data_IF_445902710742
#
_entry.id   IF_445902710742
#
_cell.length_a   1.000
_cell.length_b   1.000
_cell.length_c   1.000
_cell.angle_alpha   90.00
_cell.angle_beta   90.00
_cell.angle_gamma   90.00
#
_symmetry.space_group_name_H-M   'P 1'
#
loop_
_entity.id
_entity.type
_entity.pdbx_description
1 polymer ?
#
# COMPACT_ATOMS: atom_id res chain seq x y z
N UNK A 1 17.56 -2.20 34.13
CA UNK A 1 18.12 -0.47 33.45
C UNK A 1 16.93 -0.93 31.42
N UNK A 2 17.12 0.35 31.27
CA UNK A 2 16.18 0.48 29.76
C UNK A 2 17.00 -0.58 28.73
N UNK A 3 18.81 -1.10 28.72
CA UNK A 3 19.00 -1.70 28.06
C UNK A 3 18.63 -3.26 28.00
N UNK A 4 18.42 -3.68 30.22
CA UNK A 4 17.94 -4.95 29.79
C UNK A 4 16.78 -4.98 28.97
N UNK A 5 15.81 -4.42 29.51
CA UNK A 5 14.53 -4.37 28.37
C UNK A 5 14.75 -4.69 26.91
N UNK A 6 15.25 -3.37 26.56
CA UNK A 6 15.39 -3.47 25.17
C UNK A 6 16.09 -5.04 24.32
N UNK A 7 17.15 -5.66 25.23
CA UNK A 7 18.09 -7.03 25.21
C UNK A 7 16.47 -7.86 25.22
N UNK A 8 15.81 -7.82 26.49
CA UNK A 8 14.37 -8.68 26.40
C UNK A 8 13.49 -8.98 25.63
N UNK A 9 13.27 -7.41 24.97
CA UNK A 9 12.10 -7.59 23.80
C UNK A 9 13.39 -7.87 22.58
N UNK A 10 14.08 -7.69 22.31
CA UNK A 10 14.61 -8.29 20.93
C UNK A 10 14.73 -9.49 21.25
N UNK A 11 15.40 -10.72 22.31
CA UNK A 11 15.13 -12.08 22.70
C UNK A 11 14.19 -12.71 22.31
N UNK A 12 12.74 -11.94 22.77
CA UNK A 12 11.05 -12.31 22.31
C UNK A 12 10.14 -12.52 21.11
N UNK A 13 11.17 -10.76 20.25
CA UNK A 13 10.54 -10.81 18.84
C UNK A 13 11.10 -12.28 18.39
N UNK A 14 9.94 -13.74 18.43
CA UNK A 14 10.26 -14.95 17.65
C UNK A 14 10.46 -14.93 16.54
N UNK A 15 10.32 -13.99 15.53
CA UNK A 15 10.26 -13.64 14.22
C UNK A 15 9.68 -12.83 13.33
N UNK A 16 10.23 -12.04 12.70
CA UNK A 16 9.89 -10.93 11.88
C UNK A 16 8.74 -11.01 11.22
N UNK A 17 8.63 -12.42 10.47
CA UNK A 17 7.73 -12.94 9.79
C UNK A 17 6.06 -12.50 9.95
N UNK A 18 5.81 -12.76 11.37
CA UNK A 18 4.50 -12.56 11.96
C UNK A 18 4.24 -11.23 12.04
N UNK A 19 5.52 -9.79 12.25
CA UNK A 19 5.19 -8.31 12.34
C UNK A 19 4.10 -8.08 12.32
N UNK A 20 3.07 -8.32 11.09
CA UNK A 20 1.97 -7.50 10.60
C UNK A 20 1.15 -8.13 11.66
N UNK A 21 0.78 -9.62 11.78
CA UNK A 21 -0.33 -10.17 13.08
C UNK A 21 -0.32 -9.41 14.57
N UNK A 22 0.79 -9.51 14.79
CA UNK A 22 1.41 -8.83 16.25
C UNK A 22 0.81 -7.18 16.22
N UNK A 23 1.33 -6.10 14.93
CA UNK A 23 0.69 -5.42 14.39
C UNK A 23 -0.62 -4.97 14.34
N UNK A 24 -1.21 -5.81 13.56
CA UNK A 24 -2.93 -5.98 13.82
C UNK A 24 -3.61 -5.97 15.04
N UNK A 25 -2.90 -6.72 15.83
CA UNK A 25 -3.11 -7.65 17.01
C UNK A 25 -3.33 -6.54 18.41
N UNK A 26 -2.33 -5.44 18.34
CA UNK A 26 -2.36 -4.04 18.97
C UNK A 26 -3.04 -2.98 18.35
N UNK A 27 -3.66 -2.89 17.03
CA UNK A 27 -4.11 -1.90 16.44
C UNK A 27 -5.83 -2.17 17.14
N UNK A 28 -5.91 -3.52 16.98
CA UNK A 28 -7.74 -4.20 17.33
C UNK A 28 -7.94 -3.88 18.61
N UNK A 29 -6.98 -3.82 20.02
CA UNK A 29 -6.88 -3.75 20.93
C UNK A 29 -7.22 -2.25 21.61
N UNK A 30 -6.26 -1.61 20.51
CA UNK A 30 -6.23 0.14 20.57
C UNK A 30 -7.61 0.90 20.26
N UNK A 31 -8.05 0.25 19.31
CA UNK A 31 -9.41 0.70 19.01
C UNK A 31 -10.55 -0.03 19.91
N UNK A 32 -10.94 -1.16 20.42
CA UNK A 32 -11.18 -1.32 21.15
C UNK A 32 -11.12 -0.62 22.73
N UNK A 33 -10.23 0.15 23.02
CA UNK A 33 -9.78 0.69 24.31
C UNK A 33 -10.47 2.48 23.30
N UNK A 34 -10.39 2.83 22.35
CA UNK A 34 -10.81 3.82 22.01
C UNK A 34 -12.61 3.61 21.86
N UNK A 35 -13.47 2.82 21.33
CA UNK A 35 -14.32 3.11 21.54
C UNK A 35 -14.75 2.50 23.12
N UNK A 36 -14.53 1.99 24.07
CA UNK A 36 -14.77 2.04 25.15
C UNK A 36 -14.57 3.66 26.06
N UNK A 37 -13.56 4.05 25.73
CA UNK A 37 -13.76 5.56 25.75
C UNK A 37 -14.92 6.65 25.23
N UNK A 38 -15.20 6.33 23.95
CA UNK A 38 -15.93 7.02 23.32
C UNK A 38 -17.46 6.62 24.36
N UNK A 39 -17.94 5.72 24.81
CA UNK A 39 -18.87 5.03 25.33
C UNK A 39 -19.11 5.24 26.45
N UNK A 40 -18.01 5.42 27.51
CA UNK A 40 -17.95 5.94 28.90
C UNK A 40 -18.46 7.71 28.32
N UNK A 41 -17.80 8.34 27.83
CA UNK A 41 -17.81 9.68 27.20
C UNK A 41 -19.79 10.08 27.07
N UNK A 42 -20.50 8.99 25.91
CA UNK A 42 -21.64 9.06 26.02
C UNK A 42 -22.47 8.76 27.07
N UNK A 43 -22.00 8.20 27.80
CA UNK A 43 -22.66 8.14 29.39
C UNK A 43 -22.67 9.16 30.22
N UNK A 44 -21.56 9.59 30.09
CA UNK A 44 -21.21 10.47 31.13
C UNK A 44 -21.58 12.32 30.61
N UNK A 45 -21.99 12.15 29.22
CA UNK A 45 -23.23 13.72 28.95
C UNK A 45 -24.20 12.93 29.42
N UNK A 46 -24.92 11.61 29.26
CA UNK A 46 -26.17 11.29 29.01
C UNK A 46 -26.70 11.61 30.14
N UNK A 47 -25.81 11.49 31.27
CA UNK A 47 -26.01 11.60 33.07
C UNK A 47 -25.94 13.36 33.70
N UNK A 48 -24.94 13.84 32.87
CA UNK A 48 -24.57 15.41 33.52
C UNK A 48 -24.48 16.45 32.33
N UNK A 49 -25.57 16.10 31.90
CA UNK A 49 -25.81 17.06 29.93
C UNK A 49 -25.74 18.22 30.47
N UNK A 50 -24.70 18.99 29.80
CA UNK A 50 -24.54 20.81 29.96
C UNK A 50 -26.07 20.77 29.67
N UNK A 51 -26.42 22.60 30.48
CA UNK A 51 -27.67 22.93 30.31
C UNK A 51 -28.07 23.14 28.76
N UNK A 52 -26.97 23.78 27.90
CA UNK A 52 -26.84 23.71 26.37
C UNK A 52 -26.95 22.97 25.66
N UNK A 53 -26.50 21.89 25.95
CA UNK A 53 -26.60 20.92 24.98
C UNK A 53 -27.69 19.42 24.69
N UNK A 54 -28.26 19.87 23.67
CA UNK A 54 -29.58 19.10 23.56
C UNK A 54 -29.45 17.85 22.74
N UNK A 55 -30.01 16.85 23.50
CA UNK A 55 -29.71 15.18 23.17
C UNK A 55 -29.35 15.07 21.40
N UNK A 56 -30.04 15.95 20.55
CA UNK A 56 -29.70 15.83 19.47
C UNK A 56 -28.13 16.07 18.99
N UNK A 57 -27.60 16.70 19.92
CA UNK A 57 -26.18 17.19 19.58
C UNK A 57 -25.49 16.28 20.56
N UNK A 58 -26.08 16.17 21.07
CA UNK A 58 -24.83 14.55 22.12
C UNK A 58 -24.97 13.52 21.09
N UNK A 59 -26.14 13.48 20.36
CA UNK A 59 -26.01 12.50 19.16
C UNK A 59 -25.22 12.48 18.42
N UNK A 60 -25.07 13.95 17.61
CA UNK A 60 -23.77 14.25 16.84
C UNK A 60 -22.93 14.07 16.89
N UNK A 61 -22.65 14.52 18.26
CA UNK A 61 -21.04 14.37 18.40
C UNK A 61 -20.59 12.83 19.14
N UNK A 62 -21.45 12.35 19.25
CA UNK A 62 -21.16 10.79 19.17
C UNK A 62 -20.79 9.75 17.96
N UNK A 63 -21.60 10.37 17.08
CA UNK A 63 -21.55 9.91 15.80
C UNK A 63 -20.15 10.30 14.91
N UNK A 64 -19.93 11.65 15.01
CA UNK A 64 -18.81 12.42 14.84
C UNK A 64 -17.37 11.59 15.38
N UNK A 65 -17.48 10.99 16.75
CA UNK A 65 -16.14 10.24 17.32
C UNK A 65 -16.15 8.90 16.72
N UNK A 66 -17.41 8.30 16.55
CA UNK A 66 -16.93 7.16 15.81
C UNK A 66 -16.53 7.24 14.39
N UNK A 67 -16.86 8.06 13.62
CA UNK A 67 -16.74 8.29 12.73
C UNK A 67 -15.13 8.76 12.15
N UNK A 68 -14.80 9.45 13.21
CA UNK A 68 -12.91 9.78 13.79
C UNK A 68 -12.27 8.42 13.96
N UNK A 69 -12.74 7.87 14.40
CA UNK A 69 -11.96 6.19 15.22
C UNK A 69 -12.39 5.57 13.75
N UNK A 70 -12.86 5.44 12.56
CA UNK A 70 -13.38 4.55 11.69
C UNK A 70 -12.38 5.34 10.57
N UNK A 71 -11.84 6.42 10.30
CA UNK A 71 -10.89 7.11 9.54
C UNK A 71 -9.54 6.69 9.89
N UNK A 72 -9.62 6.80 11.62
CA UNK A 72 -8.10 6.58 11.79
C UNK A 72 -7.24 4.86 11.88
N UNK A 73 -7.73 3.79 10.94
CA UNK A 73 -7.77 2.51 10.62
C UNK A 73 -7.51 2.71 8.80
N UNK A 74 -7.50 3.76 8.11
CA UNK A 74 -7.52 4.00 6.27
C UNK A 74 -5.75 4.48 6.24
N UNK A 75 -4.76 4.01 7.37
CA UNK A 75 -3.64 5.01 6.79
C UNK A 75 -2.71 3.46 5.48
N UNK A 76 -3.73 3.79 4.65
CA UNK A 76 -3.31 3.45 3.35
C UNK A 76 -2.33 4.58 2.32
N UNK A 77 -1.19 5.10 2.50
CA UNK A 77 -0.40 6.01 2.24
C UNK A 77 -1.38 7.84 2.33
N UNK A 78 -0.10 8.41 2.75
CA UNK A 78 -0.61 9.90 3.16
C UNK A 78 -1.36 10.56 1.81
N UNK A 79 -1.79 11.64 2.18
CA UNK A 79 -2.43 12.60 1.35
C UNK A 79 -1.52 12.80 -0.14
N UNK A 80 -1.28 11.94 -1.45
CA UNK A 80 -0.84 12.95 -2.15
C UNK A 80 -1.45 14.11 -2.52
N UNK A 81 -1.13 15.41 -2.90
CA UNK A 81 -2.05 16.18 -3.27
C UNK A 81 -2.19 16.07 -4.75
N UNK A 82 -3.61 16.37 -5.28
CA UNK A 82 -3.55 16.32 -6.45
C UNK A 82 -2.74 17.17 -7.46
N UNK A 83 -2.42 18.26 -6.91
CA UNK A 83 -1.01 18.78 -7.78
C UNK A 83 -0.03 18.18 -7.60
N UNK A 84 0.61 17.37 -6.55
CA UNK A 84 1.92 16.35 -6.72
C UNK A 84 1.65 15.22 -7.80
N UNK A 85 0.26 14.73 -8.00
CA UNK A 85 -0.13 13.82 -8.51
C UNK A 85 -0.45 13.90 -9.95
N UNK A 86 -0.31 15.24 -10.41
CA UNK A 86 -0.92 15.53 -11.72
C UNK A 86 0.83 16.22 -11.93
N UNK A 87 1.48 16.34 -11.37
CA UNK A 87 3.23 16.94 -11.57
C UNK A 87 3.76 15.42 -12.11
N UNK A 88 3.58 14.77 -11.27
CA UNK A 88 3.58 13.00 -11.85
C UNK A 88 3.61 12.52 -13.28
N UNK A 89 1.99 12.99 -13.51
CA UNK A 89 1.68 12.13 -14.43
C UNK A 89 2.45 12.95 -15.57
N UNK A 90 2.31 14.16 -15.41
CA UNK A 90 3.15 15.08 -16.26
C UNK A 90 4.39 14.78 -16.75
N UNK A 91 5.18 14.46 -16.02
CA UNK A 91 6.77 14.14 -16.22
C UNK A 91 7.16 12.85 -16.29
N UNK A 92 5.99 11.79 -16.41
CA UNK A 92 5.59 10.23 -16.66
C UNK A 92 5.57 10.54 -18.28
N UNK A 93 4.43 11.49 -18.46
CA UNK A 93 4.16 11.59 -20.07
C UNK A 93 5.87 12.53 -20.84
N UNK A 94 5.95 12.93 -20.21
CA UNK A 94 7.28 13.81 -20.77
C UNK A 94 8.17 12.56 -20.66
N UNK A 95 8.32 12.00 -20.01
CA UNK A 95 9.73 10.85 -20.21
C UNK A 95 9.33 10.16 -21.12
N UNK A 96 7.87 9.41 -21.24
CA UNK A 96 8.04 8.60 -22.32
C UNK A 96 7.60 9.07 -23.36
N UNK A 97 7.58 10.51 -24.09
CA UNK A 97 7.70 11.45 -25.23
C UNK A 97 9.43 11.29 -25.99
N UNK A 98 9.73 11.85 -24.75
CA UNK A 98 11.64 12.04 -25.19
C UNK A 98 12.22 10.54 -25.20
N UNK A 99 11.36 10.06 -24.98
CA UNK A 99 12.06 8.58 -25.64
C UNK A 99 11.88 8.34 -27.47
N UNK A 100 12.83 9.11 -28.08
CA UNK A 100 12.80 8.72 -29.66
C UNK A 100 12.43 7.21 -29.76
N UNK A 101 11.37 7.07 -30.08
CA UNK A 101 10.70 5.67 -30.90
C UNK A 101 11.23 4.58 -30.28
N UNK A 102 12.04 4.55 -29.43
CA UNK A 102 12.69 3.49 -28.53
C UNK A 102 11.56 2.71 -27.34
N UNK A 103 11.77 1.42 -27.63
CA UNK A 103 10.81 0.49 -26.41
C UNK A 103 11.04 1.56 -25.02
N UNK A 104 9.52 1.73 -24.84
CA UNK A 104 9.18 2.20 -23.14
C UNK A 104 10.02 1.59 -22.18
N UNK A 105 9.67 0.19 -22.53
CA UNK A 105 10.29 -1.09 -21.59
C UNK A 105 11.70 -1.89 -22.00
N UNK A 106 11.69 -2.91 -21.18
CA UNK A 106 12.84 -3.90 -21.40
C UNK A 106 12.24 -5.11 -22.56
N UNK A 107 13.09 -5.00 -24.07
CA UNK A 107 12.55 -5.46 -24.80
C UNK A 107 12.64 -7.36 -24.34
N UNK A 108 11.48 -7.67 -24.67
CA UNK A 108 11.41 -9.13 -24.84
C UNK A 108 11.88 -9.96 -25.78
N UNK A 109 12.42 -9.32 -26.93
CA UNK A 109 13.29 -9.98 -28.47
C UNK A 109 11.89 -10.68 -29.09
N UNK A 110 10.84 -10.95 -29.06
CA UNK A 110 9.33 -10.85 -29.42
C UNK A 110 9.00 -9.30 -30.44
N UNK A 111 9.55 -9.41 -31.03
CA UNK A 111 8.85 -8.31 -32.16
C UNK A 111 7.69 -8.14 -31.85
N UNK A 112 6.71 -8.63 -32.54
CA UNK A 112 5.33 -8.30 -32.63
C UNK A 112 4.54 -8.30 -31.03
N UNK A 113 5.08 -8.90 -29.85
CA UNK A 113 4.78 -8.41 -28.68
C UNK A 113 5.21 -7.55 -27.94
N UNK A 114 6.37 -7.10 -28.17
CA UNK A 114 7.01 -5.62 -27.72
C UNK A 114 6.62 -4.66 -28.27
N UNK A 115 6.13 -4.84 -29.91
CA UNK A 115 5.54 -3.93 -30.53
C UNK A 115 4.05 -3.91 -29.75
N UNK A 116 3.59 -4.47 -29.16
CA UNK A 116 2.05 -4.83 -28.54
C UNK A 116 2.16 -4.02 -27.33
N UNK A 117 3.15 -4.13 -26.47
CA UNK A 117 2.80 -3.84 -25.47
C UNK A 117 3.51 -2.65 -24.68
N UNK A 118 4.79 -2.26 -25.21
CA UNK A 118 5.62 -1.38 -25.77
C UNK A 118 6.97 -1.41 -25.04
N UNK A 119 7.53 -2.71 -24.75
CA UNK A 119 8.56 -3.81 -24.05
C UNK A 119 7.61 -4.14 -22.63
N UNK A 120 8.07 -4.64 -21.57
CA UNK A 120 8.61 -4.86 -19.90
C UNK A 120 8.33 -3.77 -19.13
N UNK A 121 7.34 -3.26 -19.16
CA UNK A 121 7.26 -1.63 -17.86
C UNK A 121 8.19 -2.61 -16.68
N UNK A 122 8.51 -1.37 -15.74
CA UNK A 122 9.00 -1.76 -14.70
C UNK A 122 7.73 -1.68 -13.42
N UNK A 123 6.59 -1.42 -14.21
CA UNK A 123 5.17 -1.63 -12.89
C UNK A 123 4.28 -2.26 -13.29
N UNK A 124 4.66 -3.26 -14.20
CA UNK A 124 3.97 -4.42 -15.09
C UNK A 124 3.97 -5.77 -13.96
N UNK A 125 2.64 -6.20 -13.49
CA UNK A 125 2.47 -7.48 -13.09
C UNK A 125 2.07 -8.32 -14.35
N UNK A 126 2.78 -9.32 -15.10
CA UNK A 126 2.40 -10.13 -16.13
C UNK A 126 2.68 -11.35 -15.97
N UNK A 127 1.26 -12.02 -16.17
CA UNK A 127 0.73 -13.13 -15.93
C UNK A 127 1.24 -14.23 -16.98
N UNK A 128 1.86 -15.39 -17.19
CA UNK A 128 1.81 -16.23 -18.10
C UNK A 128 1.31 -17.65 -17.69
N UNK A 129 -0.30 -17.31 -18.71
CA UNK A 129 -1.31 -18.76 -18.37
C UNK A 129 -1.35 -19.60 -19.51
N UNK A 130 -0.85 -21.32 -19.07
CA UNK A 130 -1.40 -21.52 -20.23
C UNK A 130 -1.40 -23.34 -19.44
N UNK A 131 -1.76 -24.26 -19.91
CA UNK A 131 -2.10 -25.47 -19.57
C UNK A 131 -0.64 -26.42 -19.41
N UNK A 132 -0.52 -27.61 -18.42
CA UNK A 132 1.18 -28.23 -18.40
C UNK A 132 1.58 -28.94 -19.84
N UNK A 133 2.62 -28.62 -20.54
CA UNK A 133 2.85 -28.66 -21.72
C UNK A 133 3.30 -28.10 -22.85
N UNK A 134 2.20 -26.52 -22.47
CA UNK A 134 2.36 -25.73 -23.69
C UNK A 134 3.33 -24.42 -23.52
N UNK A 135 4.59 -24.99 -22.92
CA UNK A 135 5.57 -24.09 -23.68
C UNK A 135 6.06 -22.67 -22.62
N UNK A 136 5.00 -22.78 -21.59
CA UNK A 136 5.37 -21.59 -20.85
C UNK A 136 6.80 -21.22 -19.93
N UNK A 137 7.38 -22.36 -19.94
CA UNK A 137 9.17 -22.26 -19.30
C UNK A 137 9.54 -21.82 -20.46
N UNK A 138 9.70 -22.40 -21.67
CA UNK A 138 10.29 -22.57 -22.59
C UNK A 138 10.75 -20.68 -22.82
N UNK A 139 9.04 -20.53 -23.21
CA UNK A 139 8.68 -18.96 -23.71
C UNK A 139 9.20 -17.97 -22.86
N UNK A 140 9.13 -17.93 -21.28
CA UNK A 140 9.90 -17.00 -19.91
C UNK A 140 11.38 -17.29 -20.11
N UNK A 141 12.21 -18.98 -20.37
CA UNK A 141 13.25 -18.68 -20.84
C UNK A 141 14.34 -18.48 -21.71
N UNK A 142 13.45 -17.90 -23.29
CA UNK A 142 13.74 -17.32 -24.32
C UNK A 142 13.82 -15.93 -23.91
N UNK A 143 13.00 -15.34 -23.30
CA UNK A 143 12.67 -13.88 -22.95
C UNK A 143 13.66 -13.24 -22.31
N UNK A 144 13.79 -14.46 -20.82
CA UNK A 144 14.97 -13.70 -20.15
C UNK A 144 16.67 -13.62 -20.62
N UNK A 145 16.43 -14.64 -21.82
CA UNK A 145 17.77 -15.11 -22.36
C UNK A 145 17.90 -14.00 -23.65
N UNK A 146 17.26 -13.12 -24.03
CA UNK A 146 16.73 -11.88 -24.86
C UNK A 146 17.05 -10.65 -24.15
N UNK A 147 16.85 -10.88 -23.09
CA UNK A 147 16.94 -9.96 -21.78
C UNK A 147 18.50 -9.53 -21.95
N UNK A 148 18.97 -11.02 -21.15
CA UNK A 148 20.05 -10.87 -21.02
C UNK A 148 21.19 -10.53 -22.36
N UNK A 149 21.18 -11.24 -23.45
CA UNK A 149 21.86 -11.05 -24.37
C UNK A 149 21.92 -9.23 -24.82
N UNK A 150 20.97 -8.57 -25.04
CA UNK A 150 20.49 -7.58 -24.71
C UNK A 150 21.47 -6.33 -24.25
N UNK A 151 21.27 -6.95 -22.63
CA UNK A 151 21.53 -6.33 -21.63
C UNK A 151 22.97 -5.37 -21.87
N UNK A 152 23.32 -4.50 -22.19
CA UNK A 152 24.42 -3.15 -21.79
C UNK A 152 24.83 -2.98 -20.49
N UNK A 153 25.67 -3.45 -19.75
CA UNK A 153 26.19 -2.53 -18.62
C UNK A 153 25.86 -1.31 -18.75
N UNK A 154 25.33 -0.35 -18.03
CA UNK A 154 25.32 1.10 -17.78
C UNK A 154 26.82 0.92 -17.32
N UNK A 155 27.63 2.37 -18.20
CA UNK A 155 28.74 2.89 -17.77
C UNK A 155 28.49 4.35 -16.70
#
# INVERSE_FOLDING_TARGET
TVMQYLVALAANAVTVINASDYGRAVYDLATRRALITVGEDMVNIAYDAPVDMSPAEQIEDAERRLFELAETGRYDGGFESFSDAVKTAIDMASAAYMRDGHLSGVASGLHDLDARMGGLQSSDLIVLAGRPGMGKTSLVTNIAFNVAHAYVPAQ
#
